data_IF_177066213806
#
_entry.id   IF_177066213806
#
_cell.length_a   1.000
_cell.length_b   1.000
_cell.length_c   1.000
_cell.angle_alpha   90.00
_cell.angle_beta   90.00
_cell.angle_gamma   90.00
#
_symmetry.space_group_name_H-M   'P 1'
#
loop_
_entity.id
_entity.type
_entity.pdbx_description
1 polymer ?
#
# COMPACT_ATOMS: atom_id res chain seq x y z
N UNK A 1 -27.43 8.05 -14.84
CA UNK A 1 -26.21 7.77 -13.39
C UNK A 1 -24.90 8.05 -14.03
N UNK A 2 -25.21 9.43 -12.65
CA UNK A 2 -23.37 9.38 -12.50
C UNK A 2 -23.16 8.72 -11.31
N UNK A 3 -22.17 7.74 -12.08
CA UNK A 3 -21.30 7.52 -10.64
C UNK A 3 -20.18 7.90 -10.21
N UNK A 4 -20.27 8.18 -9.46
CA UNK A 4 -19.22 9.15 -8.17
C UNK A 4 -18.18 8.04 -8.06
N UNK A 5 -16.88 8.03 -8.60
CA UNK A 5 -15.84 7.11 -7.96
C UNK A 5 -14.63 7.92 -6.78
N UNK A 6 -14.41 7.52 -6.46
CA UNK A 6 -13.36 8.24 -5.42
C UNK A 6 -12.17 7.50 -5.67
N UNK A 7 -11.07 8.45 -5.38
CA UNK A 7 -9.91 7.73 -5.10
C UNK A 7 -9.34 6.84 -4.20
N UNK A 8 -8.63 5.01 -4.58
CA UNK A 8 -8.61 4.17 -3.41
C UNK A 8 -6.78 4.64 -3.71
N UNK A 9 -6.35 4.82 -2.20
CA UNK A 9 -4.65 4.45 -2.14
C UNK A 9 -4.76 3.26 -0.88
N UNK A 10 -4.23 2.55 -1.42
CA UNK A 10 -3.55 1.41 -0.79
C UNK A 10 -2.77 1.75 0.57
N UNK A 11 -2.24 2.75 0.23
CA UNK A 11 -1.25 2.93 1.20
C UNK A 11 -1.81 3.72 2.55
N UNK A 12 -3.12 3.86 2.72
CA UNK A 12 -4.01 4.25 3.61
C UNK A 12 -4.25 3.55 4.94
N UNK A 13 -4.25 1.78 3.93
CA UNK A 13 -4.58 0.44 4.86
C UNK A 13 -3.11 -0.09 5.72
N UNK A 14 -1.96 0.12 5.09
CA UNK A 14 -0.81 -0.80 5.23
C UNK A 14 -0.34 0.35 6.79
N UNK A 15 -1.42 0.52 7.74
CA UNK A 15 -0.62 1.22 9.32
C UNK A 15 -0.58 -0.12 10.24
N UNK A 16 -0.41 -1.22 10.10
CA UNK A 16 -0.18 -2.37 10.90
C UNK A 16 0.89 -3.54 9.80
N UNK A 17 2.12 -3.57 10.88
CA UNK A 17 2.74 -4.42 10.50
C UNK A 17 2.45 -6.07 9.55
N UNK A 18 1.58 -6.43 9.89
CA UNK A 18 0.20 -7.33 9.57
C UNK A 18 -0.12 -6.90 8.12
N UNK A 19 -0.86 -5.85 8.20
CA UNK A 19 -1.07 -5.95 6.58
C UNK A 19 -0.42 -5.17 5.60
N UNK A 20 1.13 -4.83 6.15
CA UNK A 20 2.31 -4.62 5.18
C UNK A 20 2.43 -6.38 5.01
N UNK A 21 2.86 -7.39 5.49
CA UNK A 21 2.85 -8.31 5.17
C UNK A 21 2.49 -8.81 5.01
N UNK A 22 1.16 -9.25 4.65
CA UNK A 22 0.14 -9.62 3.77
C UNK A 22 0.40 -8.70 2.13
N UNK A 23 0.39 -7.56 2.16
CA UNK A 23 0.51 -7.37 0.94
C UNK A 23 1.75 -7.10 0.40
N UNK A 24 2.48 -7.51 1.08
CA UNK A 24 4.35 -7.66 0.42
C UNK A 24 3.97 -9.37 -0.01
N UNK A 25 3.93 -10.39 1.08
CA UNK A 25 3.49 -11.64 0.06
C UNK A 25 2.79 -11.60 -0.99
N UNK A 26 1.82 -10.96 -1.03
CA UNK A 26 0.73 -11.44 -2.34
C UNK A 26 0.90 -10.80 -3.20
N UNK A 27 2.29 -9.78 -2.90
CA UNK A 27 2.83 -9.25 -4.62
C UNK A 27 4.06 -10.12 -4.65
N UNK A 28 4.64 -10.48 -3.90
CA UNK A 28 5.98 -11.47 -4.07
C UNK A 28 5.27 -12.88 -5.14
N UNK A 29 4.28 -13.42 -4.70
CA UNK A 29 3.11 -14.50 -5.44
C UNK A 29 2.73 -14.34 -7.11
N UNK A 30 3.36 -13.00 -7.54
CA UNK A 30 2.81 -12.53 -8.67
C UNK A 30 4.42 -12.88 -9.75
N UNK A 31 5.28 -13.00 -8.76
CA UNK A 31 6.28 -13.48 -9.43
C UNK A 31 7.44 -12.01 -10.45
N UNK A 32 6.19 -11.10 -9.97
CA UNK A 32 6.61 -9.84 -11.02
C UNK A 32 7.41 -8.63 -10.58
N UNK A 33 8.79 -8.78 -10.81
CA UNK A 33 9.69 -8.01 -10.26
C UNK A 33 8.82 -6.53 -10.56
N UNK A 34 8.23 -6.02 -11.26
CA UNK A 34 8.04 -4.41 -11.46
C UNK A 34 6.60 -4.12 -10.43
N UNK A 35 5.72 -5.23 -10.38
CA UNK A 35 4.80 -5.10 -9.02
C UNK A 35 5.17 -4.87 -7.84
N UNK A 36 6.58 -5.94 -7.74
CA UNK A 36 7.16 -5.95 -6.47
C UNK A 36 7.59 -4.18 -6.19
N UNK A 37 8.20 -4.09 -7.14
CA UNK A 37 8.66 -3.03 -6.97
C UNK A 37 7.10 -1.36 -6.56
N UNK A 38 6.56 -1.63 -7.53
CA UNK A 38 4.85 -1.13 -7.15
C UNK A 38 4.44 -0.94 -5.76
N UNK A 39 4.48 -2.49 -5.38
CA UNK A 39 3.96 -2.73 -4.44
C UNK A 39 4.87 -1.85 -2.49
N UNK A 40 6.44 -2.07 -3.06
CA UNK A 40 7.20 -1.44 -1.92
C UNK A 40 7.74 0.35 -2.43
N UNK A 41 7.03 1.18 -3.68
CA UNK A 41 6.57 2.36 -3.57
C UNK A 41 5.29 2.71 -2.50
N UNK A 42 4.48 2.05 -2.40
CA UNK A 42 2.85 2.31 -1.39
C UNK A 42 3.44 1.71 -0.59
N UNK A 43 4.27 1.02 0.11
CA UNK A 43 4.46 0.74 1.50
C UNK A 43 5.61 2.43 2.04
N UNK A 44 6.63 2.55 1.39
CA UNK A 44 7.05 3.58 1.40
C UNK A 44 6.38 5.03 1.50
N UNK A 45 5.39 5.20 0.92
CA UNK A 45 4.35 6.36 1.31
C UNK A 45 3.51 6.20 2.51
N UNK A 46 3.04 4.53 2.91
CA UNK A 46 1.91 4.20 4.41
C UNK A 46 2.89 4.66 5.58
N UNK A 47 4.52 4.23 5.40
CA UNK A 47 5.47 4.45 6.34
C UNK A 47 5.59 6.17 6.53
N UNK A 48 5.61 7.08 5.26
CA UNK A 48 6.21 8.68 5.90
C UNK A 48 4.47 8.49 6.16
N UNK A 49 3.18 8.91 6.12
CA UNK A 49 1.69 9.21 6.54
C UNK A 49 1.55 8.30 7.89
N UNK A 50 2.37 7.46 8.26
CA UNK A 50 2.09 7.29 9.85
C UNK A 50 3.35 7.85 10.96
N UNK A 51 4.41 8.24 10.35
CA UNK A 51 5.39 9.20 10.85
C UNK A 51 4.91 10.71 11.13
N UNK A 52 4.12 11.30 9.57
CA UNK A 52 3.28 12.55 9.98
C UNK A 52 2.25 12.33 11.02
N UNK A 53 1.56 11.45 11.07
CA UNK A 53 0.29 11.26 12.40
C UNK A 53 0.88 11.20 13.80
N UNK A 54 2.15 11.00 13.46
CA UNK A 54 2.63 11.34 15.33
C UNK A 54 3.40 12.48 15.71
N UNK A 55 3.28 13.36 14.81
CA UNK A 55 4.05 14.58 14.64
C UNK A 55 3.41 16.16 15.30
#
# INVERSE_FOLDING_TARGET
MIETFTEFDPAEYLSTPEAIAEFMRDARETDDASYIAKAMEVFARAKGMTELSRG
#
